data_IF_984946507606
#
_entry.id   IF_984946507606
#
_cell.length_a   1.000
_cell.length_b   1.000
_cell.length_c   1.000
_cell.angle_alpha   90.00
_cell.angle_beta   90.00
_cell.angle_gamma   90.00
#
_symmetry.space_group_name_H-M   'P 1'
#
loop_
_entity.id
_entity.type
_entity.pdbx_description
1 polymer ?
#
# COMPACT_ATOMS: atom_id res chain seq x y z
N UNK A 1 -10.31 48.94 -16.42
CA UNK A 1 -10.89 48.34 -15.38
C UNK A 1 -10.08 48.05 -14.30
N UNK A 2 -10.45 48.63 -13.02
CA UNK A 2 -9.87 48.76 -12.05
C UNK A 2 -9.70 47.64 -11.28
N UNK A 3 -8.68 46.83 -10.83
CA UNK A 3 -8.04 45.58 -10.37
C UNK A 3 -8.47 46.09 -9.07
N UNK A 4 -9.64 45.03 -8.49
CA UNK A 4 -10.30 45.31 -7.37
C UNK A 4 -9.45 44.74 -6.04
N UNK A 5 -8.81 45.54 -5.31
CA UNK A 5 -8.17 45.04 -4.46
C UNK A 5 -8.93 43.76 -3.24
N UNK A 6 -7.95 42.64 -4.14
CA UNK A 6 -9.53 41.43 -2.96
C UNK A 6 -9.08 41.66 -1.74
N UNK A 7 -9.73 41.31 -0.87
CA UNK A 7 -9.28 41.31 0.86
C UNK A 7 -8.82 39.80 0.78
N UNK A 8 -7.98 39.58 2.27
CA UNK A 8 -7.31 38.36 2.13
C UNK A 8 -8.18 37.74 2.19
N UNK A 9 -9.31 37.44 2.73
CA UNK A 9 -10.58 36.68 2.78
C UNK A 9 -10.75 36.15 1.57
N UNK A 10 -10.79 36.75 0.73
CA UNK A 10 -11.09 36.72 -1.06
C UNK A 10 -9.91 35.37 -1.18
N UNK A 11 -8.65 35.45 -0.76
CA UNK A 11 -7.62 35.00 -1.32
C UNK A 11 -7.12 33.47 -0.21
N UNK A 12 -7.68 33.72 1.27
CA UNK A 12 -8.04 32.69 1.75
C UNK A 12 -8.66 31.45 1.28
N UNK A 13 -9.95 32.10 0.94
CA UNK A 13 -11.45 31.14 0.39
C UNK A 13 -10.37 30.70 -1.07
N UNK A 14 -9.39 31.50 -2.12
CA UNK A 14 -9.11 30.73 -3.31
C UNK A 14 -8.14 29.43 -2.63
N UNK A 15 -7.31 29.38 -1.60
CA UNK A 15 -6.30 28.70 -1.30
C UNK A 15 -6.81 27.83 -0.50
N UNK A 16 -7.99 27.70 0.19
CA UNK A 16 -9.04 26.68 0.90
C UNK A 16 -9.76 25.93 -0.66
N UNK A 17 -9.79 26.73 -1.52
CA UNK A 17 -10.24 26.02 -2.34
C UNK A 17 -9.15 24.99 -3.27
N UNK A 18 -7.96 25.56 -3.83
CA UNK A 18 -6.73 24.91 -3.88
C UNK A 18 -6.40 23.57 -3.33
N UNK A 19 -6.33 23.71 -1.66
CA UNK A 19 -6.73 22.33 -1.29
C UNK A 19 -7.28 21.06 -1.45
N UNK A 20 -8.60 21.53 -1.71
CA UNK A 20 -9.88 21.00 -2.61
C UNK A 20 -9.75 19.94 -3.30
N UNK A 21 -9.26 20.98 -4.46
CA UNK A 21 -8.86 20.36 -5.31
C UNK A 21 -7.61 19.86 -5.42
N UNK A 22 -6.55 19.76 -5.00
CA UNK A 22 -5.37 18.90 -4.36
C UNK A 22 -6.08 17.88 -4.22
N UNK A 23 -6.64 17.62 -3.08
CA UNK A 23 -7.21 16.39 -2.32
C UNK A 23 -7.88 15.20 -3.44
N UNK A 24 -9.12 15.95 -4.25
CA UNK A 24 -9.86 15.74 -4.92
C UNK A 24 -8.99 15.08 -6.59
N UNK A 25 -7.96 15.81 -6.96
CA UNK A 25 -6.97 15.17 -7.91
C UNK A 25 -6.30 13.94 -7.42
N UNK A 26 -5.96 13.88 -6.15
CA UNK A 26 -5.09 13.04 -5.57
C UNK A 26 -5.44 11.92 -5.80
N UNK A 27 -7.13 11.48 -5.77
CA UNK A 27 -8.05 10.65 -5.59
C UNK A 27 -8.71 9.95 -7.04
N UNK A 28 -8.23 10.97 -8.06
CA UNK A 28 -8.43 10.74 -9.11
C UNK A 28 -7.43 9.99 -10.07
N UNK A 29 -5.66 10.64 -9.67
CA UNK A 29 -4.87 10.50 -10.14
C UNK A 29 -4.37 8.81 -10.00
N UNK A 30 -3.95 7.92 -10.53
CA UNK A 30 -3.27 6.77 -10.32
C UNK A 30 -2.13 7.02 -9.62
N UNK A 31 -2.52 6.69 -8.30
CA UNK A 31 -0.93 6.77 -7.21
C UNK A 31 0.69 6.49 -8.00
N UNK A 32 0.68 5.82 -8.89
CA UNK A 32 1.93 6.11 -9.59
C UNK A 32 2.39 7.28 -10.33
N UNK A 33 1.64 8.48 -10.67
CA UNK A 33 1.35 9.17 -11.57
C UNK A 33 1.77 10.69 -10.28
N UNK A 34 1.00 10.36 -9.20
CA UNK A 34 1.53 11.12 -8.46
C UNK A 34 2.77 11.74 -7.25
N UNK A 35 3.77 12.46 -7.63
CA UNK A 35 4.89 12.75 -7.09
C UNK A 35 5.04 12.55 -5.67
N UNK A 36 4.03 12.58 -4.55
CA UNK A 36 3.96 13.11 -3.34
C UNK A 36 2.62 12.71 -2.48
N UNK A 37 2.16 12.31 -1.76
CA UNK A 37 1.78 12.07 -0.96
C UNK A 37 1.00 13.68 -0.66
N UNK A 38 -0.51 13.23 -0.11
CA UNK A 38 -1.44 13.98 0.67
C UNK A 38 -1.17 15.08 1.78
N UNK A 39 -0.45 14.04 2.36
CA UNK A 39 0.73 14.75 3.92
C UNK A 39 1.51 15.48 3.62
N UNK A 40 2.43 15.30 2.40
CA UNK A 40 3.65 16.08 1.69
C UNK A 40 2.91 17.79 1.46
N UNK A 41 2.02 17.37 0.53
CA UNK A 41 1.11 18.33 -0.30
C UNK A 41 0.73 19.54 0.75
N UNK A 42 0.24 19.19 1.83
CA UNK A 42 -0.78 19.77 3.12
C UNK A 42 0.82 20.46 3.29
N UNK A 43 1.84 19.61 4.09
CA UNK A 43 2.99 20.03 4.68
C UNK A 43 3.68 21.38 3.76
N UNK A 44 3.40 21.38 2.53
CA UNK A 44 4.42 22.28 1.65
C UNK A 44 3.64 23.38 1.94
N UNK A 45 2.42 23.12 1.53
CA UNK A 45 1.22 24.33 1.53
C UNK A 45 1.68 25.50 3.13
N UNK A 46 1.97 24.37 4.35
CA UNK A 46 1.78 25.27 5.14
C UNK A 46 2.94 25.99 5.63
N UNK A 47 3.84 25.07 5.01
CA UNK A 47 5.31 25.99 5.09
C UNK A 47 5.19 27.66 4.44
N UNK A 48 5.08 27.19 3.09
CA UNK A 48 4.46 28.08 2.46
C UNK A 48 4.08 29.38 3.08
N UNK A 49 3.05 28.83 3.68
CA UNK A 49 2.34 29.86 4.87
C UNK A 49 3.22 30.99 5.72
N UNK A 50 3.43 29.51 6.08
CA UNK A 50 4.73 30.04 7.30
C UNK A 50 5.81 31.13 7.43
N UNK A 51 6.31 30.45 6.26
CA UNK A 51 7.58 31.36 5.71
C UNK A 51 7.10 32.64 5.27
N UNK A 52 6.00 32.83 4.56
CA UNK A 52 5.35 34.10 3.99
C UNK A 52 4.96 35.13 5.04
N UNK A 53 4.02 34.60 5.79
CA UNK A 53 3.46 35.11 7.38
C UNK A 53 4.96 35.95 7.69
N UNK A 54 6.00 35.05 8.09
CA UNK A 54 7.35 35.46 8.80
C UNK A 54 8.38 36.83 8.20
N UNK A 55 7.68 37.26 6.87
CA UNK A 55 8.46 38.59 5.87
C UNK A 55 8.13 39.38 6.35
N UNK A 56 8.99 40.42 6.88
CA UNK A 56 8.81 41.35 7.02
C UNK A 56 8.32 42.51 5.92
N UNK A 57 7.35 43.01 5.93
CA UNK A 57 6.90 44.36 4.99
C UNK A 57 6.26 44.23 3.75
N UNK A 58 6.01 42.58 3.45
CA UNK A 58 5.65 42.05 2.24
C UNK A 58 3.37 42.41 2.73
N UNK A 59 3.30 42.36 1.42
CA UNK A 59 1.81 42.22 0.88
C UNK A 59 1.22 41.28 1.70
N UNK A 60 -0.24 41.74 2.50
CA UNK A 60 -1.01 40.69 2.99
C UNK A 60 -1.64 39.57 1.99
N UNK A 61 -1.75 40.07 0.85
CA UNK A 61 -1.62 38.75 -0.12
C UNK A 61 -0.74 37.35 -0.53
N UNK A 62 0.59 38.05 -0.03
CA UNK A 62 1.73 36.82 -0.40
C UNK A 62 1.21 35.88 0.53
N UNK A 63 0.58 35.79 1.55
CA UNK A 63 1.01 34.10 2.37
C UNK A 63 -0.80 32.98 1.77
N UNK A 64 -1.14 33.94 1.02
CA UNK A 64 -2.84 33.06 0.61
C UNK A 64 -2.25 32.67 -0.62
N UNK A 65 -1.68 33.52 -1.74
CA UNK A 65 -0.99 33.50 -2.64
C UNK A 65 -0.41 32.23 -2.57
N UNK A 66 1.34 32.29 -1.68
CA UNK A 66 2.34 31.32 -1.76
C UNK A 66 1.46 30.27 -1.48
N UNK A 67 0.24 30.19 -0.47
CA UNK A 67 -0.42 28.58 -0.01
C UNK A 67 -1.07 27.91 -1.50
N UNK A 68 -1.68 28.93 -2.22
CA UNK A 68 -2.51 28.20 -2.77
C UNK A 68 -1.39 27.96 -3.89
N UNK A 69 -0.29 28.36 -4.90
CA UNK A 69 1.14 28.09 -5.15
C UNK A 69 1.54 26.56 -5.05
N UNK A 70 2.00 26.45 -3.68
CA UNK A 70 2.09 25.24 -3.25
C UNK A 70 1.15 24.14 -3.64
N UNK A 71 -0.39 24.27 -3.10
CA UNK A 71 -0.62 23.52 -3.49
C UNK A 71 -1.10 23.17 -5.11
N UNK A 72 -1.10 24.27 -6.17
CA UNK A 72 -1.11 23.85 -7.30
C UNK A 72 0.13 23.04 -8.04
N UNK A 73 1.36 23.24 -7.15
CA UNK A 73 3.10 22.28 -7.38
C UNK A 73 2.89 21.39 -7.03
N UNK A 74 1.82 20.62 -6.13
CA UNK A 74 1.85 19.40 -5.71
C UNK A 74 1.12 18.64 -6.79
N UNK A 75 -0.04 19.36 -7.48
CA UNK A 75 -0.73 18.66 -8.32
C UNK A 75 -0.21 18.69 -9.81
N UNK A 76 0.74 19.01 -10.03
CA UNK A 76 2.00 18.43 -11.25
C UNK A 76 2.44 17.18 -11.23
N UNK A 77 2.34 16.28 -11.95
CA UNK A 77 2.66 14.90 -12.67
C UNK A 77 2.92 15.17 -13.83
N UNK A 78 3.55 13.70 -14.05
CA UNK A 78 3.86 13.50 -15.33
C UNK A 78 3.29 13.08 -16.19
N UNK A 79 3.12 13.25 -17.62
CA UNK A 79 2.63 13.79 -18.74
C UNK A 79 2.88 12.64 -20.03
N UNK A 80 2.34 12.34 -20.96
CA UNK A 80 2.25 11.40 -22.40
C UNK A 80 4.37 11.82 -23.12
N UNK A 81 4.92 12.64 -22.37
CA UNK A 81 5.98 13.15 -23.08
C UNK A 81 7.17 13.09 -22.35
N UNK A 82 7.31 12.59 -21.04
CA UNK A 82 8.05 12.70 -20.01
C UNK A 82 8.60 13.79 -19.48
N UNK A 83 7.55 14.98 -19.76
CA UNK A 83 7.29 16.22 -18.84
C UNK A 83 6.36 16.35 -17.66
N UNK A 84 7.37 16.98 -16.89
CA UNK A 84 5.93 17.21 -15.74
C UNK A 84 5.01 18.76 -16.22
N UNK A 85 3.77 18.19 -15.98
CA UNK A 85 2.84 19.24 -16.38
C UNK A 85 3.17 20.16 -16.00
N UNK A 86 3.28 21.64 -17.04
CA UNK A 86 3.25 23.00 -16.47
C UNK A 86 1.83 23.70 -15.62
N UNK A 87 2.41 25.04 -14.95
CA UNK A 87 1.40 25.12 -14.27
C UNK A 87 0.41 25.68 -15.06
N UNK A 88 0.64 26.17 -15.74
CA UNK A 88 -0.27 27.09 -16.97
C UNK A 88 -1.70 26.00 -17.07
N UNK A 89 -1.42 24.51 -17.28
CA UNK A 89 -2.26 23.32 -17.47
C UNK A 89 -3.02 23.47 -16.01
N UNK A 90 -2.04 23.36 -14.89
CA UNK A 90 -2.71 22.99 -13.71
C UNK A 90 -3.68 24.00 -13.19
N UNK A 91 -3.38 25.58 -13.43
CA UNK A 91 -4.06 26.76 -13.08
C UNK A 91 -5.24 26.42 -14.24
N UNK A 92 -5.17 25.95 -15.28
CA UNK A 92 -6.14 25.87 -16.46
C UNK A 92 -7.24 24.78 -15.63
N UNK A 93 -7.08 23.88 -15.15
CA UNK A 93 -7.83 22.77 -14.46
C UNK A 93 -8.61 23.10 -13.49
N UNK A 94 -7.31 23.76 -12.32
CA UNK A 94 -7.90 24.25 -11.45
C UNK A 94 -9.35 25.68 -11.61
N UNK A 95 -8.93 26.69 -12.59
CA UNK A 95 -10.34 27.40 -12.87
C UNK A 95 -10.99 26.78 -13.33
N UNK A 96 -11.40 25.68 -14.44
CA UNK A 96 -12.26 24.97 -14.96
C UNK A 96 -12.79 24.24 -13.59
N UNK A 97 -12.08 24.28 -12.61
CA UNK A 97 -13.05 23.43 -11.14
C UNK A 97 -13.21 24.23 -10.11
N UNK A 98 -12.78 25.44 -9.96
CA UNK A 98 -13.82 26.67 -9.63
C UNK A 98 -14.93 27.35 -9.87
N UNK A 99 -14.73 27.19 -11.19
CA UNK A 99 -15.77 27.85 -12.15
C UNK A 99 -15.56 29.52 -12.06
N UNK A 100 -17.09 29.97 -12.74
CA UNK A 100 -17.06 31.58 -13.21
C UNK A 100 -16.59 32.43 -11.80
N UNK A 101 -16.90 32.22 -10.84
CA UNK A 101 -16.97 32.61 -9.58
C UNK A 101 -16.47 33.45 -9.33
N UNK A 102 -15.07 32.60 -9.43
CA UNK A 102 -13.38 32.71 -9.39
C UNK A 102 -12.73 33.23 -9.81
N UNK A 103 -13.27 33.81 -11.05
CA UNK A 103 -12.12 34.32 -12.39
C UNK A 103 -11.60 35.19 -12.58
N UNK A 104 -11.80 35.98 -11.36
CA UNK A 104 -10.96 37.52 -10.90
C UNK A 104 -9.75 37.02 -10.08
N UNK A 105 -10.11 36.34 -9.14
CA UNK A 105 -8.97 35.80 -8.43
C UNK A 105 -7.77 34.39 -9.00
N UNK A 106 -8.56 34.03 -10.02
CA UNK A 106 -7.58 33.33 -10.76
C UNK A 106 -6.87 33.91 -11.90
N UNK A 107 -7.27 35.07 -12.76
CA UNK A 107 -6.25 36.02 -13.21
C UNK A 107 -5.07 36.29 -12.20
N UNK A 108 -5.45 37.08 -11.01
CA UNK A 108 -4.57 37.21 -10.18
C UNK A 108 -3.62 35.68 -9.90
N UNK A 109 -4.06 35.11 -9.50
CA UNK A 109 -3.28 33.75 -9.55
C UNK A 109 -2.29 33.59 -10.51
N UNK A 110 -3.28 33.74 -11.98
CA UNK A 110 -1.91 33.53 -13.04
C UNK A 110 -1.09 34.59 -13.27
N UNK A 111 -0.90 35.44 -12.57
CA UNK A 111 -0.11 36.68 -12.72
C UNK A 111 1.27 36.43 -11.84
N UNK A 112 1.09 35.52 -10.83
CA UNK A 112 1.81 34.99 -9.83
C UNK A 112 2.68 34.03 -10.04
N UNK A 113 2.41 33.19 -10.89
CA UNK A 113 3.07 31.74 -11.08
C UNK A 113 3.86 32.33 -11.99
N UNK A 114 5.15 31.18 -12.11
CA UNK A 114 6.74 31.34 -12.45
C UNK A 114 6.52 32.18 -13.72
N UNK A 115 5.14 31.92 -15.08
CA UNK A 115 5.85 32.24 -16.28
C UNK A 115 4.50 33.69 -16.08
N UNK A 116 3.97 34.35 -14.94
CA UNK A 116 3.01 35.78 -14.84
C UNK A 116 3.79 36.84 -14.76
N UNK A 117 3.55 38.07 -14.72
CA UNK A 117 3.90 39.35 -14.62
C UNK A 117 4.48 40.37 -13.62
N UNK A 118 3.40 39.72 -12.43
CA UNK A 118 2.91 40.25 -11.01
C UNK A 118 5.06 40.51 -10.49
N UNK A 119 4.91 41.91 -9.60
CA UNK A 119 5.36 42.18 -8.67
C UNK A 119 5.73 41.51 -7.44
N UNK A 120 4.54 40.66 -7.05
CA UNK A 120 4.58 39.40 -6.61
C UNK A 120 5.23 38.34 -6.59
N UNK A 121 5.50 38.11 -7.83
CA UNK A 121 5.53 36.43 -8.41
C UNK A 121 7.13 36.24 -8.27
N UNK A 122 8.18 36.97 -7.75
CA UNK A 122 9.45 36.72 -7.08
C UNK A 122 9.18 36.45 -6.02
N UNK A 123 8.66 37.27 -5.11
CA UNK A 123 8.51 36.71 -3.94
C UNK A 123 7.60 35.65 -3.22
N UNK A 124 6.42 35.10 -4.27
CA UNK A 124 5.99 33.88 -4.06
C UNK A 124 7.18 32.53 -4.89
N UNK A 125 7.33 33.18 -5.73
CA UNK A 125 8.45 31.88 -5.88
C UNK A 125 9.34 31.50 -5.24
N UNK A 126 10.19 32.56 -4.66
CA UNK A 126 11.26 32.57 -3.23
C UNK A 126 10.66 31.99 -2.46
N UNK A 127 9.30 32.15 -1.72
CA UNK A 127 8.44 31.21 -0.70
C UNK A 127 8.08 29.96 -1.25
N UNK A 128 7.95 29.56 -2.16
CA UNK A 128 7.62 27.94 -2.82
C UNK A 128 9.40 27.16 -2.78
N UNK A 129 10.39 27.76 -3.50
CA UNK A 129 11.30 27.64 -3.48
C UNK A 129 12.13 26.95 -2.37
N UNK A 130 12.00 28.31 -1.23
CA UNK A 130 12.69 27.68 0.72
C UNK A 130 11.40 26.69 1.24
N UNK A 131 10.28 26.69 1.23
CA UNK A 131 9.63 25.54 1.51
C UNK A 131 9.73 24.29 0.77
N UNK A 132 10.01 24.42 -0.12
CA UNK A 132 10.51 22.88 -0.98
C UNK A 132 11.79 22.60 -0.34
N UNK A 133 13.06 23.38 -0.48
CA UNK A 133 14.21 23.32 -0.03
C UNK A 133 14.05 22.72 1.72
N UNK A 134 12.95 23.25 2.67
CA UNK A 134 13.03 23.26 4.27
C UNK A 134 12.40 21.63 3.57
N UNK A 135 11.13 21.08 2.75
CA UNK A 135 10.88 19.94 3.11
C UNK A 135 12.23 18.55 2.42
N UNK A 136 13.16 18.87 1.66
CA UNK A 136 14.28 17.99 0.94
C UNK A 136 14.91 18.22 1.97
N UNK A 137 15.23 18.96 2.75
CA UNK A 137 15.75 18.97 4.43
C UNK A 137 15.44 17.93 5.32
N UNK A 138 14.28 18.23 5.29
CA UNK A 138 13.70 17.35 6.58
C UNK A 138 13.59 15.67 6.26
N UNK A 139 13.19 15.65 4.95
CA UNK A 139 13.39 14.58 4.73
C UNK A 139 14.56 13.80 4.51
N UNK A 140 15.69 14.56 4.62
CA UNK A 140 16.86 13.82 4.26
C UNK A 140 17.08 12.36 3.17
N UNK A 141 17.35 11.14 3.87
CA UNK A 141 17.64 10.45 3.02
C UNK A 141 16.49 9.69 1.92
N UNK A 142 15.24 9.82 3.31
CA UNK A 142 13.86 9.14 2.77
C UNK A 142 13.42 10.24 1.42
N UNK A 143 13.78 11.02 1.05
CA UNK A 143 13.43 11.78 0.23
C UNK A 143 14.36 11.82 -1.38
N UNK A 144 15.33 11.42 -1.33
CA UNK A 144 16.19 10.34 -2.23
C UNK A 144 15.28 8.96 -2.45
N UNK A 145 15.28 8.33 -1.68
CA UNK A 145 14.08 7.15 -2.03
C UNK A 145 13.20 7.17 -2.60
N UNK A 146 12.58 8.67 -2.71
CA UNK A 146 11.31 8.58 -2.73
C UNK A 146 11.52 9.17 -4.24
N UNK A 147 12.91 9.87 -4.39
CA UNK A 147 12.65 10.34 -6.05
C UNK A 147 13.16 9.22 -6.55
N UNK A 148 13.84 8.47 -6.19
CA UNK A 148 14.34 6.96 -6.79
C UNK A 148 13.00 5.99 -6.86
N UNK A 149 12.03 6.13 -6.23
CA UNK A 149 10.90 5.52 -6.44
C UNK A 149 9.91 5.88 -7.45
N UNK A 150 9.46 7.53 -7.38
CA UNK A 150 9.03 8.15 -8.22
C UNK A 150 9.13 7.89 -9.87
N UNK A 151 10.93 8.14 -10.18
CA UNK A 151 11.33 7.83 -10.88
C UNK A 151 11.23 6.34 -11.70
N UNK A 152 10.65 5.38 -10.72
CA UNK A 152 10.87 3.93 -11.68
C UNK A 152 9.65 3.63 -11.77
N UNK A 153 8.47 4.19 -10.75
CA UNK A 153 6.92 4.32 -11.15
C UNK A 153 6.67 4.69 -12.68
N UNK A 154 7.23 5.93 -12.88
CA UNK A 154 7.01 6.93 -13.82
C UNK A 154 7.51 6.02 -15.12
N UNK A 155 8.34 5.39 -15.26
CA UNK A 155 9.06 4.58 -15.65
C UNK A 155 7.89 3.49 -16.46
N UNK A 156 7.95 2.66 -15.63
CA UNK A 156 6.94 1.41 -15.65
C UNK A 156 5.49 1.77 -16.52
N UNK A 157 5.20 2.64 -16.13
CA UNK A 157 3.92 3.78 -16.98
C UNK A 157 4.08 3.96 -18.23
N UNK A 158 5.37 4.80 -18.78
CA UNK A 158 6.01 5.25 -19.79
C UNK A 158 5.46 6.43 -20.11
N UNK A 159 4.82 6.70 -18.68
CA UNK A 159 4.92 8.41 -18.36
C UNK A 159 6.36 9.59 -17.73
N UNK A 160 6.84 9.00 -17.55
CA UNK A 160 8.18 9.39 -16.79
C UNK A 160 9.63 9.40 -17.59
N UNK A 161 10.52 9.74 -16.67
CA UNK A 161 12.03 10.43 -17.64
C UNK A 161 12.54 8.98 -18.13
N UNK A 162 13.37 9.21 -19.48
CA UNK A 162 13.59 8.36 -20.53
C UNK A 162 14.43 7.06 -19.83
N UNK A 163 15.51 7.55 -18.54
CA UNK A 163 16.45 6.43 -18.16
C UNK A 163 16.35 5.95 -16.80
N UNK A 164 16.16 4.80 -16.56
CA UNK A 164 16.19 4.32 -15.01
C UNK A 164 17.40 5.01 -14.39
N UNK A 165 17.11 5.72 -13.37
CA UNK A 165 18.00 5.97 -12.02
C UNK A 165 18.29 4.81 -11.47
N UNK A 166 19.69 4.25 -11.38
CA UNK A 166 20.01 3.01 -9.91
C UNK A 166 20.01 3.85 -8.49
N UNK A 167 19.40 3.54 -7.63
CA UNK A 167 19.38 3.92 -6.49
C UNK A 167 20.68 5.12 -5.49
N UNK A 168 22.08 4.48 -5.86
CA UNK A 168 22.48 5.40 -5.49
C UNK A 168 22.91 6.38 -6.41
N UNK A 169 22.59 6.52 -7.84
CA UNK A 169 22.77 7.67 -8.58
C UNK A 169 21.34 8.61 -8.27
N UNK A 170 20.54 7.90 -7.95
CA UNK A 170 19.70 9.75 -6.71
C UNK A 170 20.54 9.61 -6.05
N UNK A 171 20.28 9.01 -5.00
CA UNK A 171 20.97 9.45 -3.99
C UNK A 171 22.41 10.60 -4.21
N UNK A 172 22.92 10.10 -4.54
CA UNK A 172 24.37 11.29 -5.44
C UNK A 172 23.68 12.22 -6.10
N UNK A 173 22.50 12.56 -6.77
CA UNK A 173 22.16 13.45 -7.77
C UNK A 173 21.73 14.30 -6.68
N UNK A 174 20.52 13.90 -5.38
CA UNK A 174 19.82 14.33 -4.41
C UNK A 174 20.85 14.86 -3.51
N UNK A 175 22.10 14.47 -3.15
CA UNK A 175 23.06 14.70 -2.17
C UNK A 175 23.70 16.43 -3.18
N UNK A 176 23.85 16.36 -4.33
CA UNK A 176 24.60 17.63 -5.17
C UNK A 176 23.37 18.45 -5.21
N UNK A 177 22.01 18.15 -5.78
CA UNK A 177 21.11 19.17 -5.54
C UNK A 177 21.09 20.43 -3.97
N UNK A 178 21.11 19.29 -2.60
CA UNK A 178 21.29 19.84 -1.47
C UNK A 178 22.17 20.45 -1.57
N UNK A 179 23.42 20.38 -1.82
CA UNK A 179 24.88 20.84 -1.17
C UNK A 179 24.60 22.45 -2.27
N UNK A 180 24.42 22.38 -3.58
CA UNK A 180 23.68 23.71 -4.30
C UNK A 180 23.08 24.57 -3.69
N UNK A 181 21.78 23.79 -3.11
CA UNK A 181 20.42 24.61 -2.62
C UNK A 181 21.24 25.45 -1.63
N UNK A 182 20.19 26.59 -1.62
CA UNK A 182 20.47 27.91 -0.64
C UNK A 182 19.32 28.60 -0.26
N UNK A 183 18.76 28.68 1.01
CA UNK A 183 17.31 29.59 1.18
C UNK A 183 17.75 30.76 0.55
N UNK A 184 17.09 31.43 0.12
CA UNK A 184 16.94 32.59 -0.50
C UNK A 184 16.56 34.43 0.71
N UNK A 185 15.78 33.33 1.77
CA UNK A 185 15.82 33.95 2.96
C UNK A 185 16.78 33.78 3.86
N UNK A 186 17.19 35.03 4.31
CA UNK A 186 18.06 34.83 4.84
C UNK A 186 18.16 34.71 6.34
N UNK A 187 16.74 34.29 7.57
CA UNK A 187 16.28 33.96 8.42
C UNK A 187 16.77 32.65 8.04
N UNK A 188 15.60 32.04 7.50
CA UNK A 188 15.53 30.20 7.55
C UNK A 188 17.32 30.05 7.35
N UNK A 189 17.78 30.76 6.34
CA UNK A 189 19.33 29.69 6.08
C UNK A 189 20.11 29.87 7.37
N UNK A 190 19.89 31.02 8.10
CA UNK A 190 20.57 30.76 10.13
C UNK A 190 19.93 29.48 10.60
N UNK A 191 19.05 28.89 10.51
CA UNK A 191 17.66 28.47 11.44
C UNK A 191 17.74 27.32 10.89
N UNK A 192 18.18 26.72 9.58
CA UNK A 192 18.81 25.48 8.57
C UNK A 192 20.08 25.37 8.53
N UNK A 193 20.76 26.39 9.13
CA UNK A 193 22.23 25.88 9.00
C UNK A 193 22.77 24.66 9.51
N UNK A 194 22.15 24.12 10.88
CA UNK A 194 22.86 23.16 11.52
C UNK A 194 21.92 22.06 10.64
N UNK A 195 21.06 21.91 10.67
CA UNK A 195 19.87 20.83 10.29
C UNK A 195 20.74 20.50 8.49
N UNK A 196 21.19 21.33 7.78
CA UNK A 196 21.34 21.37 6.52
C UNK A 196 22.94 20.19 6.59
N UNK A 197 23.71 20.89 7.16
CA UNK A 197 25.25 20.08 7.32
C UNK A 197 25.01 18.98 8.25
N UNK A 198 24.12 18.54 9.31
CA UNK A 198 23.28 17.17 9.32
C UNK A 198 23.27 16.49 8.71
N UNK A 199 22.36 16.84 7.61
CA UNK A 199 21.82 15.99 6.41
C UNK A 199 23.11 15.90 5.28
N UNK A 200 23.30 17.13 5.16
CA UNK A 200 24.40 16.50 3.74
C UNK A 200 25.74 15.69 4.29
N UNK A 201 25.91 15.52 5.71
CA UNK A 201 26.99 14.22 6.01
C UNK A 201 26.38 13.08 6.19
N UNK A 202 25.06 12.82 6.92
CA UNK A 202 24.38 11.39 6.85
C UNK A 202 24.46 11.09 5.27
N UNK A 203 23.55 12.04 4.23
CA UNK A 203 23.68 11.55 2.88
C UNK A 203 25.17 11.43 2.78
N UNK A 204 26.07 11.81 2.56
CA UNK A 204 27.48 11.33 2.03
C UNK A 204 28.11 10.11 3.17
N UNK A 205 28.09 9.86 3.71
CA UNK A 205 28.21 8.67 4.40
C UNK A 205 27.67 7.68 4.23
N UNK A 206 26.23 7.84 3.69
CA UNK A 206 25.07 6.65 2.51
C UNK A 206 25.35 6.45 1.41
N UNK A 207 26.46 7.56 0.02
CA UNK A 207 26.81 7.22 -0.74
C UNK A 207 28.03 6.45 -0.44
N UNK A 208 28.89 6.90 0.60
CA UNK A 208 29.94 6.13 0.25
C UNK A 208 30.32 4.77 0.85
N UNK A 209 28.83 4.48 1.63
CA UNK A 209 29.13 3.34 2.01
C UNK A 209 28.26 2.28 1.20
N UNK A 210 27.30 2.98 -0.12
CA UNK A 210 26.73 2.14 -1.29
C UNK A 210 27.77 1.97 -2.19
N UNK A 211 28.58 3.00 -2.71
CA UNK A 211 29.98 3.16 -3.22
C UNK A 211 31.23 1.96 -2.75
N UNK A 212 31.57 1.80 -1.94
CA UNK A 212 32.09 0.87 -0.95
C UNK A 212 31.61 -0.39 -1.17
N UNK A 213 30.30 -0.69 -1.59
CA UNK A 213 29.45 -1.97 -2.14
C UNK A 213 29.51 -2.47 -3.04
N UNK A 214 30.34 -1.91 -4.17
CA UNK A 214 30.59 -2.33 -5.45
C UNK A 214 31.94 -2.53 -5.80
N UNK A 215 32.26 -3.81 -5.74
CA UNK A 215 31.83 -4.53 -7.29
C UNK A 215 32.11 -5.93 -7.05
N UNK A 216 30.36 -6.35 -7.75
CA UNK A 216 30.28 -7.81 -8.14
C UNK A 216 30.05 -7.75 -9.46
N UNK A 217 31.14 -8.41 -10.55
CA UNK A 217 30.71 -7.83 -11.94
C UNK A 217 29.44 -8.84 -12.72
N UNK A 218 29.45 -8.23 -13.42
CA UNK A 218 27.84 -8.67 -14.63
C UNK A 218 27.98 -10.25 -14.14
N UNK A 219 26.86 -10.70 -14.12
CA UNK A 219 26.27 -11.88 -14.41
C UNK A 219 26.54 -12.69 -15.35
N UNK A 220 27.36 -13.53 -15.70
CA UNK A 220 27.36 -14.54 -16.45
C UNK A 220 26.08 -15.75 -16.53
N UNK A 221 25.22 -15.66 -17.22
CA UNK A 221 24.09 -16.50 -17.30
C UNK A 221 24.72 -17.91 -17.48
N UNK A 222 24.54 -18.39 -16.49
CA UNK A 222 25.45 -20.14 -16.41
C UNK A 222 23.65 -20.94 -15.65
N UNK A 223 22.82 -21.53 -16.88
CA UNK A 223 21.73 -22.51 -16.93
C UNK A 223 21.89 -22.72 -15.28
N UNK A 224 20.82 -23.72 -14.58
CA UNK A 224 20.47 -25.03 -14.12
C UNK A 224 21.04 -24.97 -13.08
N UNK A 225 19.97 -25.39 -11.74
CA UNK A 225 20.06 -26.45 -10.68
C UNK A 225 20.57 -25.15 -9.43
N UNK A 226 19.85 -25.08 -8.37
CA UNK A 226 20.27 -24.67 -7.00
C UNK A 226 20.93 -23.23 -6.79
N UNK A 227 20.44 -22.23 -7.15
CA UNK A 227 20.80 -21.32 -7.11
C UNK A 227 19.89 -21.09 -5.50
N UNK A 228 20.60 -21.34 -4.26
CA UNK A 228 20.25 -20.32 -3.24
C UNK A 228 20.55 -19.41 -3.15
N UNK A 229 19.53 -18.30 -3.09
CA UNK A 229 20.35 -16.70 -3.54
C UNK A 229 20.39 -16.46 -2.03
N UNK A 230 22.01 -15.74 -1.79
CA UNK A 230 22.25 -15.55 -0.84
C UNK A 230 21.19 -14.39 -0.11
N UNK A 231 20.44 -14.86 1.21
CA UNK A 231 19.58 -14.06 1.68
C UNK A 231 20.34 -12.64 2.67
N UNK A 232 21.58 -13.12 3.28
CA UNK A 232 22.43 -12.27 3.99
C UNK A 232 22.41 -10.91 3.69
N UNK A 233 21.84 -10.38 2.30
CA UNK A 233 21.83 -9.06 1.97
C UNK A 233 20.85 -8.49 2.22
N UNK A 234 20.20 -8.95 3.22
CA UNK A 234 18.19 -8.63 3.13
C UNK A 234 18.90 -8.07 4.71
N UNK A 235 19.71 -8.61 5.62
CA UNK A 235 20.42 -7.60 7.09
C UNK A 235 20.72 -6.52 6.90
N UNK A 236 21.11 -6.05 5.56
CA UNK A 236 21.99 -4.56 5.29
C UNK A 236 20.69 -3.02 5.27
N UNK A 237 20.73 -2.82 6.22
CA UNK A 237 20.01 -0.93 5.88
C UNK A 237 18.40 -0.91 6.02
N UNK A 238 18.12 -0.07 5.52
CA UNK A 238 15.88 0.09 5.21
C UNK A 238 15.94 -1.14 4.82
N UNK A 239 16.14 -2.48 4.35
CA UNK A 239 15.76 -3.26 3.46
C UNK A 239 14.94 -4.21 4.83
N UNK A 240 15.99 -4.27 5.87
CA UNK A 240 15.51 -5.34 6.94
C UNK A 240 14.07 -5.08 7.54
N UNK A 241 14.00 -4.17 8.07
CA UNK A 241 12.86 -3.04 8.30
C UNK A 241 11.29 -3.40 7.78
N UNK A 242 11.81 -3.68 6.29
CA UNK A 242 10.75 -3.84 5.34
C UNK A 242 10.26 -5.19 5.02
N UNK A 243 11.73 -6.33 5.07
CA UNK A 243 11.60 -7.76 5.07
C UNK A 243 10.25 -8.20 6.33
N UNK A 244 11.32 -7.69 7.18
CA UNK A 244 10.75 -8.05 8.66
C UNK A 244 8.74 -7.80 8.86
N UNK A 245 8.22 -6.69 8.51
CA UNK A 245 6.73 -5.65 8.08
C UNK A 245 6.60 -7.13 7.19
N UNK A 246 6.82 -6.91 5.84
CA UNK A 246 6.42 -8.02 5.10
C UNK A 246 6.39 -9.59 5.45
N UNK A 247 7.21 -10.28 5.99
CA UNK A 247 6.77 -11.87 6.93
C UNK A 247 5.88 -11.56 7.89
N UNK A 248 6.28 -10.40 8.97
CA UNK A 248 4.96 -9.90 9.82
C UNK A 248 3.39 -10.26 9.53
N UNK A 249 3.68 -9.32 8.08
CA UNK A 249 2.30 -9.16 7.56
C UNK A 249 1.68 -10.36 6.69
N UNK A 250 2.34 -10.86 6.40
CA UNK A 250 2.37 -12.38 5.23
C UNK A 250 1.97 -13.58 6.31
N UNK A 251 2.68 -13.57 7.60
CA UNK A 251 2.23 -14.85 8.32
C UNK A 251 0.87 -14.28 9.04
N UNK A 252 0.65 -13.42 9.47
CA UNK A 252 -0.60 -12.41 10.07
C UNK A 252 -1.92 -13.41 9.07
N UNK A 253 -1.60 -12.59 7.98
CA UNK A 253 -2.46 -13.21 6.55
C UNK A 253 -3.05 -14.03 6.41
N UNK A 254 -1.70 -15.16 6.42
CA UNK A 254 -2.11 -16.43 6.28
C UNK A 254 -2.54 -17.18 6.79
N UNK A 255 -2.36 -17.10 8.62
CA UNK A 255 -3.04 -17.56 9.79
C UNK A 255 -4.22 -16.96 10.22
N UNK A 256 -4.73 -16.03 9.60
CA UNK A 256 -6.13 -15.60 9.86
C UNK A 256 -7.43 -16.00 8.79
N UNK A 257 -6.12 -16.15 7.69
CA UNK A 257 -7.24 -16.83 6.42
C UNK A 257 -7.32 -18.86 6.80
N UNK A 258 -6.34 -19.17 7.48
CA UNK A 258 -6.44 -20.22 8.03
C UNK A 258 -7.73 -20.29 9.11
N UNK A 259 -7.36 -19.23 9.78
CA UNK A 259 -8.99 -19.51 10.85
C UNK A 259 -10.15 -19.32 10.20
N UNK A 260 -9.97 -18.46 9.59
CA UNK A 260 -11.69 -18.10 8.31
C UNK A 260 -12.09 -19.71 8.24
N UNK A 261 -10.84 -19.94 7.52
CA UNK A 261 -11.42 -21.44 6.99
C UNK A 261 -12.47 -22.21 8.13
N UNK A 262 -11.09 -22.45 8.97
CA UNK A 262 -11.88 -23.81 10.38
C UNK A 262 -12.98 -22.55 10.97
N UNK A 263 -13.48 -21.19 10.94
CA UNK A 263 -14.57 -20.85 11.03
C UNK A 263 -16.20 -20.90 10.21
N UNK A 264 -15.20 -20.99 8.53
CA UNK A 264 -16.19 -21.76 7.65
C UNK A 264 -16.66 -23.09 8.07
N UNK A 265 -16.02 -24.05 8.27
CA UNK A 265 -16.22 -25.23 8.41
C UNK A 265 -16.82 -25.17 9.40
N UNK A 266 -16.97 -24.73 10.49
CA UNK A 266 -17.44 -24.67 12.05
C UNK A 266 -18.90 -24.25 11.45
N UNK A 267 -19.24 -23.25 10.72
CA UNK A 267 -20.53 -22.82 10.77
C UNK A 267 -21.36 -23.80 9.35
N UNK A 268 -20.56 -24.72 8.37
CA UNK A 268 -20.58 -25.47 7.71
C UNK A 268 -21.47 -27.05 8.32
N UNK A 269 -20.61 -27.59 9.35
CA UNK A 269 -21.24 -28.38 10.65
C UNK A 269 -22.47 -27.88 11.14
N UNK A 270 -22.76 -26.16 11.72
CA UNK A 270 -23.82 -25.99 12.77
C UNK A 270 -24.66 -26.22 11.42
N UNK A 271 -24.64 -25.41 10.37
CA UNK A 271 -26.10 -25.47 9.48
C UNK A 271 -26.51 -26.95 9.25
N UNK A 272 -25.53 -27.96 8.70
CA UNK A 272 -25.62 -29.12 8.32
C UNK A 272 -26.37 -29.50 9.61
N UNK A 273 -26.09 -30.00 10.53
CA UNK A 273 -26.44 -30.34 11.93
C UNK A 273 -27.97 -30.00 12.43
N UNK A 274 -27.98 -28.51 12.09
CA UNK A 274 -29.01 -27.84 12.61
C UNK A 274 -30.36 -28.18 11.60
N UNK A 275 -30.02 -27.87 10.16
CA UNK A 275 -30.85 -28.12 9.00
C UNK A 275 -31.65 -30.18 8.83
N UNK A 276 -30.68 -31.10 9.28
CA UNK A 276 -31.11 -32.30 9.51
C UNK A 276 -31.79 -32.27 10.40
N UNK A 277 -31.64 -31.79 12.05
CA UNK A 277 -32.54 -32.01 13.07
C UNK A 277 -33.87 -31.19 12.82
N UNK A 278 -33.81 -30.14 12.16
CA UNK A 278 -34.89 -29.91 11.73
C UNK A 278 -35.95 -30.70 10.91
N UNK A 279 -35.38 -31.09 9.70
CA UNK A 279 -36.08 -32.29 9.04
C UNK A 279 -36.77 -33.58 9.32
N UNK A 280 -35.88 -33.67 10.32
CA UNK A 280 -36.06 -35.00 11.26
C UNK A 280 -37.09 -34.82 12.45
N UNK A 281 -37.09 -33.80 12.68
CA UNK A 281 -38.36 -33.21 14.13
C UNK A 281 -39.74 -33.05 13.37
N UNK A 282 -39.71 -32.41 11.88
CA UNK A 282 -40.34 -32.13 11.20
C UNK A 282 -41.40 -33.71 10.37
N UNK A 283 -40.33 -34.13 9.99
CA UNK A 283 -41.18 -35.73 9.27
C UNK A 283 -41.44 -36.53 10.42
N UNK A 284 -40.95 -36.36 11.31
CA UNK A 284 -41.52 -37.52 12.60
C UNK A 284 -42.58 -36.51 13.51
N UNK A 285 -42.83 -35.07 13.66
CA UNK A 285 -44.70 -34.71 14.01
C UNK A 285 -45.08 -34.69 13.46
N UNK A 286 -45.33 -34.83 11.79
CA UNK A 286 -46.14 -34.38 10.94
C UNK A 286 -46.47 -35.88 10.36
N UNK A 287 -45.51 -36.87 10.94
CA UNK A 287 -46.41 -38.58 10.53
C UNK A 287 -46.34 -38.21 8.86
N UNK A 288 -45.46 -37.62 8.38
CA UNK A 288 -45.35 -37.32 6.96
C UNK A 288 -44.86 -39.43 6.67
N UNK A 289 -44.22 -39.68 7.27
CA UNK A 289 -43.93 -41.10 6.65
C UNK A 289 -45.14 -42.12 6.13
N UNK A 290 -46.14 -41.88 7.28
CA UNK A 290 -47.19 -42.92 6.92
C UNK A 290 -48.50 -41.93 5.68
N UNK A 291 -48.26 -40.37 5.83
CA UNK A 291 -49.47 -39.55 5.63
C UNK A 291 -49.18 -38.76 3.70
N UNK A 292 -47.64 -38.84 3.78
CA UNK A 292 -47.26 -38.74 1.92
C UNK A 292 -45.96 -39.34 2.05
N UNK A 293 -46.21 -40.37 1.61
CA UNK A 293 -44.37 -41.27 1.75
C UNK A 293 -43.66 -40.76 -0.02
N UNK A 294 -44.81 -39.96 -0.63
CA UNK A 294 -43.59 -39.25 -1.91
C UNK A 294 -42.46 -38.27 -1.51
N UNK A 295 -42.85 -37.47 -0.52
CA UNK A 295 -41.98 -36.03 0.46
C UNK A 295 -40.76 -37.07 0.96
N UNK A 296 -41.11 -38.24 1.35
CA UNK A 296 -40.01 -39.08 2.33
C UNK A 296 -38.39 -38.88 1.11
N UNK A 297 -39.06 -39.39 -0.15
CA UNK A 297 -37.95 -39.43 -0.93
C UNK A 297 -36.84 -38.30 -1.55
N UNK A 298 -37.02 -37.17 -1.71
CA UNK A 298 -36.20 -36.24 -1.49
C UNK A 298 -35.78 -35.78 -0.61
N UNK A 299 -36.39 -36.06 1.13
CA UNK A 299 -36.03 -35.62 2.67
C UNK A 299 -34.76 -36.22 2.39
N UNK A 300 -34.58 -37.50 2.10
CA UNK A 300 -33.64 -38.68 2.55
C UNK A 300 -32.40 -38.26 1.50
N UNK A 301 -32.67 -37.89 0.54
CA UNK A 301 -31.75 -37.32 -0.74
C UNK A 301 -31.01 -36.06 -0.04
N UNK A 302 -31.65 -35.38 0.79
CA UNK A 302 -30.89 -34.52 0.75
C UNK A 302 -30.48 -34.25 2.73
N UNK A 303 -30.91 -35.04 3.23
CA UNK A 303 -30.34 -35.54 4.30
C UNK A 303 -28.80 -36.26 4.13
N UNK A 304 -28.80 -37.12 2.79
CA UNK A 304 -27.56 -38.11 2.29
C UNK A 304 -26.65 -36.81 1.77
N UNK A 305 -26.45 -36.09 1.12
CA UNK A 305 -26.26 -34.92 0.78
C UNK A 305 -25.50 -33.97 1.59
N UNK A 306 -26.18 -33.93 3.18
CA UNK A 306 -25.90 -32.48 3.90
C UNK A 306 -24.85 -33.44 4.54
N UNK A 307 -25.14 -34.95 4.99
CA UNK A 307 -23.83 -36.05 5.44
C UNK A 307 -23.14 -35.91 4.89
N UNK A 308 -22.83 -35.85 3.59
CA UNK A 308 -21.71 -36.01 2.57
C UNK A 308 -20.79 -34.75 2.64
N UNK A 309 -21.63 -33.77 2.64
CA UNK A 309 -21.36 -32.03 2.66
C UNK A 309 -20.35 -31.90 4.22
N UNK A 310 -21.04 -32.51 5.41
CA UNK A 310 -21.14 -32.63 6.88
C UNK A 310 -19.49 -33.30 7.17
N UNK A 311 -19.45 -34.65 6.40
CA UNK A 311 -17.86 -34.90 6.37
C UNK A 311 -16.77 -34.29 5.72
N UNK A 312 -16.84 -33.76 4.40
CA UNK A 312 -15.91 -32.57 3.91
C UNK A 312 -15.62 -31.56 5.04
N UNK A 313 -16.56 -31.19 5.81
CA UNK A 313 -16.56 -29.92 6.71
C UNK A 313 -15.61 -30.12 8.09
N UNK A 314 -15.73 -31.83 7.91
CA UNK A 314 -15.07 -32.23 9.22
C UNK A 314 -14.10 -32.49 8.67
N UNK A 315 -13.42 -32.99 7.66
CA UNK A 315 -12.29 -33.70 7.50
C UNK A 315 -11.57 -32.18 7.22
N UNK A 316 -12.08 -30.56 6.73
CA UNK A 316 -11.38 -29.92 6.50
C UNK A 316 -10.77 -29.11 8.01
N UNK A 317 -11.51 -29.34 9.06
CA UNK A 317 -11.21 -28.80 10.26
C UNK A 317 -9.64 -30.07 10.89
N UNK A 318 -9.61 -31.24 10.39
CA UNK A 318 -9.04 -32.02 11.08
C UNK A 318 -7.53 -31.50 10.89
N UNK A 319 -6.94 -32.08 11.87
CA UNK A 319 -5.22 -31.34 12.05
C UNK A 319 -3.97 -32.08 11.30
N UNK A 320 -4.05 -31.74 9.78
CA UNK A 320 -2.85 -32.34 9.46
C UNK A 320 -1.02 -32.64 9.73
N UNK A 321 -0.95 -33.51 9.78
CA UNK A 321 0.79 -33.90 10.06
C UNK A 321 0.88 -33.70 8.82
N UNK A 322 2.01 -32.42 9.01
CA UNK A 322 3.12 -31.88 7.93
C UNK A 322 4.34 -33.25 8.14
N UNK A 323 4.41 -34.21 6.89
CA UNK A 323 5.71 -34.50 6.65
C UNK A 323 6.64 -34.05 5.79
N UNK A 324 7.92 -33.55 6.35
CA UNK A 324 9.25 -33.79 5.80
C UNK A 324 9.89 -31.87 6.08
N UNK A 325 9.19 -31.59 7.32
CA UNK A 325 10.06 -30.08 7.71
C UNK A 325 10.98 -30.39 9.04
N UNK A 326 11.47 -31.26 9.42
CA UNK A 326 12.37 -31.85 10.38
C UNK A 326 13.73 -30.88 10.46
N UNK A 327 13.47 -30.05 9.60
CA UNK A 327 15.01 -29.20 9.55
C UNK A 327 14.68 -28.05 9.87
N UNK A 328 13.04 -27.50 9.83
CA UNK A 328 12.65 -25.95 9.96
C UNK A 328 12.36 -25.85 11.34
N UNK A 329 13.02 -25.15 11.83
CA UNK A 329 12.93 -24.77 13.30
C UNK A 329 11.75 -23.37 13.67
N UNK A 330 10.71 -23.04 12.67
CA UNK A 330 9.58 -22.31 12.57
C UNK A 330 8.46 -23.06 12.73
N UNK A 331 8.56 -24.13 12.11
CA UNK A 331 7.53 -25.24 12.52
C UNK A 331 7.56 -26.08 13.61
N UNK A 332 6.21 -25.76 14.72
CA UNK A 332 6.01 -26.38 15.93
C UNK A 332 6.25 -27.38 15.87
N UNK A 333 6.15 -28.68 14.97
CA UNK A 333 5.75 -29.59 15.29
C UNK A 333 7.31 -30.71 15.14
N UNK A 334 8.32 -29.53 14.24
CA UNK A 334 10.16 -30.02 14.52
C UNK A 334 10.26 -29.58 15.75
N UNK A 335 10.21 -28.66 16.42
CA UNK A 335 10.47 -27.89 17.75
C UNK A 335 10.02 -28.94 18.64
N UNK A 336 8.70 -29.61 18.86
CA UNK A 336 7.77 -30.63 19.70
C UNK A 336 8.26 -32.25 19.42
N UNK A 337 9.32 -32.23 18.48
CA UNK A 337 9.88 -33.52 18.13
C UNK A 337 11.63 -33.66 18.94
N UNK A 338 12.09 -32.37 19.39
CA UNK A 338 13.84 -31.83 19.35
C UNK A 338 13.55 -31.97 21.56
N UNK A 339 14.55 -32.35 21.80
CA UNK A 339 15.30 -32.10 23.07
C UNK A 339 15.45 -30.92 23.01
N UNK A 340 15.55 -30.38 25.16
CA UNK A 340 15.49 -28.53 25.12
C UNK A 340 16.91 -28.18 24.62
N UNK A 341 18.06 -29.23 24.43
CA UNK A 341 19.42 -29.12 24.43
C UNK A 341 19.84 -28.73 22.78
N UNK A 342 19.35 -29.66 21.95
CA UNK A 342 19.18 -30.09 20.71
C UNK A 342 18.36 -28.26 20.04
N UNK A 343 16.96 -28.03 20.26
CA UNK A 343 16.97 -26.92 20.12
C UNK A 343 17.48 -26.01 20.35
N UNK A 344 18.03 -25.60 21.32
CA UNK A 344 18.89 -24.50 21.54
C UNK A 344 20.00 -24.56 20.77
N UNK A 345 20.70 -25.32 20.70
CA UNK A 345 22.19 -25.41 19.60
C UNK A 345 21.48 -25.11 18.29
N UNK A 346 20.65 -25.90 17.90
CA UNK A 346 20.52 -25.09 16.55
C UNK A 346 19.35 -24.04 16.22
N UNK A 347 18.52 -23.64 16.92
CA UNK A 347 18.19 -22.20 17.28
C UNK A 347 19.35 -21.17 17.54
N UNK A 348 20.39 -21.49 17.58
CA UNK A 348 21.84 -20.47 17.91
C UNK A 348 22.50 -20.57 16.87
N UNK A 349 22.37 -21.57 16.09
CA UNK A 349 23.16 -21.59 14.96
C UNK A 349 22.02 -21.44 13.47
N UNK A 350 20.87 -20.93 13.46
CA UNK A 350 20.09 -20.59 12.61
C UNK A 350 19.86 -19.28 12.41
N UNK A 351 19.91 -18.52 14.18
CA UNK A 351 20.21 -17.01 13.94
C UNK A 351 21.14 -16.70 13.83
N UNK A 352 22.27 -17.12 14.22
CA UNK A 352 23.58 -16.87 13.41
C UNK A 352 23.70 -16.44 12.01
N UNK A 353 23.19 -17.21 11.42
CA UNK A 353 22.89 -18.01 9.78
C UNK A 353 21.29 -16.71 8.80
N UNK A 354 21.76 -16.18 8.20
CA UNK A 354 20.59 -15.28 7.43
C UNK A 354 20.02 -16.13 6.73
N UNK A 355 20.46 -16.59 5.90
CA UNK A 355 19.97 -18.05 4.53
C UNK A 355 19.33 -18.89 5.06
N UNK A 356 19.54 -19.10 6.69
CA UNK A 356 19.12 -20.80 7.72
C UNK A 356 17.63 -19.81 8.04
N UNK A 357 17.91 -18.51 9.01
CA UNK A 357 16.93 -18.24 9.47
C UNK A 357 16.04 -17.73 8.28
N UNK A 358 16.19 -16.96 7.54
CA UNK A 358 15.30 -16.53 6.25
C UNK A 358 14.48 -18.23 5.28
N UNK A 359 15.34 -18.95 4.91
CA UNK A 359 15.04 -20.32 4.55
C UNK A 359 13.99 -20.51 5.22
N UNK A 360 14.53 -21.21 6.43
CA UNK A 360 13.07 -21.76 7.63
C UNK A 360 11.93 -20.55 7.79
N UNK A 361 11.98 -19.50 7.41
CA UNK A 361 10.41 -18.28 7.15
C UNK A 361 9.98 -19.37 6.10
N UNK A 362 10.22 -19.20 5.09
CA UNK A 362 10.08 -19.44 3.89
C UNK A 362 9.76 -20.46 3.22
N UNK A 363 10.09 -21.39 3.87
CA UNK A 363 10.02 -23.12 4.39
C UNK A 363 8.19 -23.13 4.82
N UNK A 364 8.25 -22.49 6.77
CA UNK A 364 6.91 -22.37 7.02
C UNK A 364 5.90 -21.32 6.06
N UNK A 365 6.08 -20.35 5.50
CA UNK A 365 5.09 -19.53 4.86
C UNK A 365 4.45 -20.87 4.06
N UNK A 366 5.41 -21.00 2.96
CA UNK A 366 4.82 -22.17 1.88
C UNK A 366 3.85 -23.23 2.50
N UNK A 367 4.24 -23.68 3.62
CA UNK A 367 3.88 -24.96 4.26
C UNK A 367 2.48 -24.51 4.73
N UNK A 368 2.42 -23.61 5.09
CA UNK A 368 0.95 -22.84 5.68
C UNK A 368 0.40 -22.57 4.66
N UNK A 369 0.61 -21.63 3.71
CA UNK A 369 0.11 -21.63 2.04
C UNK A 369 -0.87 -22.92 1.81
N UNK A 370 0.00 -24.31 1.35
CA UNK A 370 -0.45 -25.47 1.11
C UNK A 370 -1.43 -25.97 1.95
N UNK A 371 -1.41 -25.73 3.20
CA UNK A 371 -2.30 -26.25 4.21
C UNK A 371 -3.56 -25.41 3.97
N UNK A 372 -3.80 -24.55 3.73
CA UNK A 372 -4.78 -23.37 3.47
C UNK A 372 -5.46 -24.02 2.09
N UNK A 373 -4.75 -23.88 0.98
CA UNK A 373 -5.42 -24.15 -0.06
C UNK A 373 -6.27 -25.37 0.10
N UNK A 374 -5.74 -26.50 0.89
CA UNK A 374 -6.27 -27.68 0.49
C UNK A 374 -7.39 -27.86 1.45
N UNK A 375 -7.58 -26.76 2.57
CA UNK A 375 -8.74 -26.84 3.54
C UNK A 375 -10.06 -26.49 2.69
N UNK A 376 -9.59 -24.87 1.83
CA UNK A 376 -10.57 -24.51 0.85
C UNK A 376 -10.65 -25.03 0.12
N UNK A 377 -10.16 -25.97 -0.72
CA UNK A 377 -10.45 -27.51 -1.30
C UNK A 377 -11.39 -28.34 -1.06
N UNK A 378 -11.13 -28.55 0.14
CA UNK A 378 -12.27 -30.01 1.06
C UNK A 378 -13.86 -28.79 1.58
N UNK A 379 -13.48 -28.00 1.79
CA UNK A 379 -14.74 -26.74 1.96
C UNK A 379 -15.83 -26.60 0.76
N UNK A 380 -14.62 -26.42 -0.52
CA UNK A 380 -15.81 -25.61 -1.75
C UNK A 380 -16.28 -27.43 -1.83
N UNK A 381 -15.77 -28.44 -2.22
CA UNK A 381 -16.64 -29.74 -2.20
C UNK A 381 -17.53 -30.08 -1.67
N UNK A 382 -17.42 -29.36 0.13
CA UNK A 382 -18.59 -29.58 1.14
C UNK A 382 -19.78 -28.82 0.66
N UNK A 383 -19.89 -27.36 0.14
CA UNK A 383 -20.44 -26.29 -0.44
C UNK A 383 -21.15 -27.23 -1.74
N UNK A 384 -20.58 -27.12 -2.09
CA UNK A 384 -20.91 -27.81 -3.87
C UNK A 384 -21.97 -29.16 -3.90
N UNK A 385 -21.74 -29.93 -2.95
CA UNK A 385 -22.46 -31.04 -2.50
C UNK A 385 -23.72 -30.88 -1.96
N UNK A 386 -23.69 -29.96 -0.72
CA UNK A 386 -24.69 -28.96 -0.08
C UNK A 386 -25.39 -28.40 -1.02
N UNK A 387 -25.32 -27.69 -1.85
CA UNK A 387 -26.10 -26.79 -2.91
C UNK A 387 -26.57 -27.69 -3.55
N UNK A 388 -25.68 -28.72 -4.22
CA UNK A 388 -26.76 -29.16 -5.19
C UNK A 388 -27.70 -30.31 -4.62
N UNK A 389 -27.74 -31.14 -3.20
CA UNK A 389 -28.58 -31.44 -2.42
C UNK A 389 -29.76 -30.91 -1.85
N UNK A 390 -29.49 -29.11 -1.80
CA UNK A 390 -30.24 -28.56 -1.20
C UNK A 390 -31.13 -28.17 -2.69
N UNK A 391 -30.54 -27.59 -3.72
CA UNK A 391 -31.62 -27.77 -5.39
C UNK A 391 -32.71 -28.69 -5.85
N UNK A 392 -31.51 -30.18 -5.82
CA UNK A 392 -32.27 -31.31 -6.52
C UNK A 392 -33.42 -31.55 -5.46
N UNK A 393 -33.39 -31.90 -3.65
CA UNK A 393 -34.42 -31.71 -3.05
C UNK A 393 -35.29 -31.07 -3.02
N UNK A 394 -35.13 -29.57 -3.53
CA UNK A 394 -35.97 -28.63 -3.36
C UNK A 394 -36.90 -28.46 -4.67
N UNK A 395 -36.48 -28.89 -5.81
CA UNK A 395 -37.17 -29.16 -6.85
C UNK A 395 -37.95 -30.48 -7.24
N UNK A 396 -37.55 -31.67 -6.53
CA UNK A 396 -37.97 -32.96 -6.23
C UNK A 396 -39.25 -32.40 -5.60
N UNK A 397 -39.25 -31.58 -4.55
CA UNK A 397 -40.81 -30.95 -3.72
C UNK A 397 -41.68 -30.35 -4.23
N UNK A 398 -41.14 -29.56 -5.05
CA UNK A 398 -41.86 -28.68 -6.16
C UNK A 398 -42.52 -29.55 -7.08
N UNK A 399 -41.87 -29.83 -7.46
CA UNK A 399 -42.49 -30.92 -8.76
C UNK A 399 -43.15 -32.31 -8.58
N UNK A 400 -43.23 -32.74 -7.07
CA UNK A 400 -44.36 -33.43 -6.67
C UNK A 400 -45.41 -32.28 -5.89
N UNK A 401 -45.82 -31.32 -5.61
CA UNK A 401 -46.32 -30.59 -4.96
C UNK A 401 -47.33 -30.16 -6.63
N UNK A 402 -46.51 -29.68 -7.46
CA UNK A 402 -47.16 -29.12 -8.55
C UNK A 402 -47.99 -30.16 -9.76
N UNK A 403 -46.99 -31.36 -10.16
CA UNK A 403 -47.97 -32.13 -10.95
C UNK A 403 -48.59 -33.09 -9.57
N UNK A 404 -49.51 -32.64 -8.82
CA UNK A 404 -50.41 -33.55 -8.15
C UNK A 404 -51.83 -32.80 -8.31
#
# INVERSE_FOLDING_TARGET
MTTGRFSALHLSHLADQAERFMLTSYERLPRSLVLHNDSWALSLAAHSLEIALRRPGVSPDLPHLARTVALLEACRYWGPGSELRGWNAVAQEFRDWTGPDYLNLQLTLTTVLPEGSSGLRAEVADVLYDAQLAQRLLSGSEGAELTWLENRYALDTGLGPRRSMNRTDALSHYLNELRQARFRDGELRRRYQHTHSAVLLDLQKLVDRLEKKEPRRPLEETDGENVRHSLSGIEDGPTRQATQTYFRTVFRNLIQLKQMADQKAAIMVSVNALLIGALITFVSYRNWAQSRPEILLPVVIFIACALVSLVYALLASRPNRRQGEEDNLAFYGTVSNLDREEFIRRMETTLLEPDALYGNLLSDLHGLGSTIDRKYGLLRIAYTIFLIGLAVSTLLVIAIVFFR
#
